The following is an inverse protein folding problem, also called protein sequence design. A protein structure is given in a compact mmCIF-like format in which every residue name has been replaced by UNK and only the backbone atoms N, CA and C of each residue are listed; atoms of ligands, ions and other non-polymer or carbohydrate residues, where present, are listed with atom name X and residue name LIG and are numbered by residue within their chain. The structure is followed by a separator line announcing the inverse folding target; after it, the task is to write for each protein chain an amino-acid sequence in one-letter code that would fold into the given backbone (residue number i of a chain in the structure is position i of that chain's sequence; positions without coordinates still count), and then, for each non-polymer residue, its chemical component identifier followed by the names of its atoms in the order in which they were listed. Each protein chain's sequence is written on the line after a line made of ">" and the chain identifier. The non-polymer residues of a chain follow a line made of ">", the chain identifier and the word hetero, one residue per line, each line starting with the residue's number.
data_IF_666194583209
#
_entry.id   IF_666194583209
#
_cell.length_a   1.000
_cell.length_b   1.000
_cell.length_c   1.000
_cell.angle_alpha   90.00
_cell.angle_beta   90.00
_cell.angle_gamma   90.00
#
_symmetry.space_group_name_H-M   'P 1'
#
loop_
_entity.id
_entity.type
_entity.pdbx_description
1 polymer ?
#
# COMPACT_ATOMS: atom_id res chain seq x y z
N UNK A 1 -53.69 33.91 -37.96
CA UNK A 1 -53.20 32.96 -37.33
C UNK A 1 -52.82 31.53 -36.79
N UNK A 2 -51.79 30.83 -36.81
CA UNK A 2 -51.51 29.59 -36.56
C UNK A 2 -50.11 28.77 -36.12
N UNK A 3 -50.24 28.96 -34.71
CA UNK A 3 -48.79 29.12 -33.90
C UNK A 3 -48.04 27.13 -33.95
N UNK A 4 -47.01 27.67 -35.10
CA UNK A 4 -45.70 26.80 -34.81
C UNK A 4 -44.81 26.38 -34.30
N UNK A 5 -44.84 26.04 -32.34
CA UNK A 5 -44.36 26.11 -31.61
C UNK A 5 -45.11 24.79 -30.92
N UNK A 6 -44.24 23.64 -30.62
CA UNK A 6 -44.43 22.48 -30.74
C UNK A 6 -43.30 21.55 -30.56
N UNK A 7 -42.30 21.25 -31.47
CA UNK A 7 -41.40 20.44 -31.68
C UNK A 7 -39.91 20.45 -31.51
N UNK A 8 -39.71 21.84 -31.09
CA UNK A 8 -38.70 22.49 -30.95
C UNK A 8 -37.85 21.83 -29.41
N UNK A 9 -38.79 22.30 -28.49
CA UNK A 9 -38.52 21.62 -27.12
C UNK A 9 -37.87 20.40 -26.54
N UNK A 10 -38.89 19.49 -27.16
CA UNK A 10 -38.33 17.98 -26.79
C UNK A 10 -37.24 17.49 -26.84
N UNK A 11 -36.70 18.08 -27.90
CA UNK A 11 -34.90 17.48 -28.65
C UNK A 11 -34.24 18.09 -27.61
N UNK A 12 -34.22 19.90 -27.27
CA UNK A 12 -33.22 19.60 -25.80
C UNK A 12 -33.17 19.12 -24.58
N UNK A 13 -34.53 18.77 -24.63
CA UNK A 13 -35.04 17.77 -22.95
C UNK A 13 -33.92 16.81 -23.41
N UNK A 14 -34.52 15.90 -24.54
CA UNK A 14 -34.47 14.48 -24.42
C UNK A 14 -32.08 14.17 -24.98
N UNK A 15 -31.52 15.50 -25.35
CA UNK A 15 -30.15 15.68 -25.28
C UNK A 15 -29.47 16.13 -24.18
N UNK A 16 -30.03 16.80 -23.33
CA UNK A 16 -29.99 17.21 -21.72
C UNK A 16 -29.50 16.03 -21.06
N UNK A 17 -30.58 14.67 -20.73
CA UNK A 17 -30.94 13.45 -20.18
C UNK A 17 -29.82 12.69 -21.05
N UNK A 18 -29.66 12.28 -22.49
CA UNK A 18 -28.52 11.74 -22.99
C UNK A 18 -27.35 11.83 -22.37
N UNK A 19 -26.97 13.19 -22.21
CA UNK A 19 -25.67 13.87 -21.80
C UNK A 19 -24.83 13.87 -20.69
N UNK A 20 -26.67 13.96 -19.58
CA UNK A 20 -25.97 13.45 -18.06
C UNK A 20 -25.97 12.53 -18.53
N UNK A 21 -26.12 11.59 -18.80
CA UNK A 21 -26.22 9.80 -18.67
C UNK A 21 -25.35 9.40 -19.01
N UNK A 22 -23.99 10.28 -20.34
CA UNK A 22 -23.22 9.71 -20.39
C UNK A 22 -21.85 10.21 -19.30
N UNK A 23 -21.72 11.41 -19.43
CA UNK A 23 -20.85 12.10 -18.13
C UNK A 23 -20.95 11.70 -16.60
N UNK A 24 -22.72 11.25 -16.29
CA UNK A 24 -22.65 10.27 -14.91
C UNK A 24 -21.78 8.61 -15.48
N UNK A 25 -22.00 8.00 -16.27
CA UNK A 25 -21.07 6.73 -16.58
C UNK A 25 -19.80 7.09 -16.90
N UNK A 26 -19.18 8.10 -17.49
CA UNK A 26 -17.64 8.10 -17.41
C UNK A 26 -16.68 8.67 -16.20
N UNK A 27 -17.71 9.28 -15.46
CA UNK A 27 -17.06 9.46 -13.62
C UNK A 27 -17.35 8.45 -12.95
N UNK A 28 -18.40 7.22 -13.12
CA UNK A 28 -18.49 6.64 -12.64
C UNK A 28 -17.11 5.26 -13.10
N UNK A 29 -16.66 5.19 -14.23
CA UNK A 29 -15.70 4.34 -15.04
C UNK A 29 -14.36 4.94 -14.82
N UNK A 30 -14.16 5.83 -14.06
CA UNK A 30 -12.89 6.72 -13.27
C UNK A 30 -12.39 6.22 -12.29
N UNK A 31 -13.84 5.78 -11.48
CA UNK A 31 -13.27 5.13 -9.90
C UNK A 31 -12.87 3.82 -9.48
N UNK A 32 -12.74 3.23 -10.79
CA UNK A 32 -12.45 1.81 -10.98
C UNK A 32 -10.97 1.47 -10.86
N UNK A 33 -10.20 2.56 -10.71
CA UNK A 33 -8.70 2.01 -10.92
C UNK A 33 -7.96 2.85 -9.73
N UNK A 34 -8.03 2.17 -8.45
CA UNK A 34 -7.76 1.92 -7.32
C UNK A 34 -7.02 1.14 -7.13
N UNK A 35 -6.03 0.26 -7.79
CA UNK A 35 -4.87 -0.50 -6.76
C UNK A 35 -4.51 -0.22 -5.62
N UNK A 36 -4.98 -1.76 -4.79
CA UNK A 36 -4.34 -1.24 -3.05
C UNK A 36 -2.75 -1.43 -3.44
N UNK A 37 -2.06 -0.36 -3.47
CA UNK A 37 -0.56 0.10 -3.29
C UNK A 37 -0.61 -0.74 -1.35
N UNK A 38 0.07 -2.05 -1.45
CA UNK A 38 0.69 -2.32 0.30
C UNK A 38 1.10 -1.25 0.89
N UNK A 39 0.34 -0.53 1.94
CA UNK A 39 1.19 0.63 1.99
C UNK A 39 1.72 0.31 3.32
N UNK A 40 3.04 0.93 3.19
CA UNK A 40 3.93 0.54 3.80
C UNK A 40 3.28 0.95 5.43
N UNK A 41 3.71 -0.01 6.51
CA UNK A 41 3.09 0.27 7.42
C UNK A 41 4.19 1.61 9.01
N UNK A 42 5.42 1.76 8.01
CA UNK A 42 6.33 2.56 8.16
C UNK A 42 7.29 2.43 7.39
N UNK A 43 8.46 3.62 7.38
CA UNK A 43 9.10 3.90 6.29
C UNK A 43 10.25 4.86 7.18
N UNK A 44 11.77 4.64 7.15
CA UNK A 44 12.74 5.25 7.15
C UNK A 44 13.59 4.79 6.51
N UNK A 45 14.16 5.76 6.31
CA UNK A 45 15.61 6.15 5.82
C UNK A 45 16.62 6.37 6.36
N UNK A 46 17.82 5.42 6.23
CA UNK A 46 19.10 5.19 6.94
C UNK A 46 20.23 5.01 5.82
N UNK A 47 21.02 6.34 6.10
CA UNK A 47 21.99 6.62 4.76
C UNK A 47 21.41 6.55 3.70
N UNK A 48 21.88 5.57 3.00
CA UNK A 48 21.75 5.60 1.33
C UNK A 48 20.15 4.73 1.10
N UNK A 49 20.33 4.22 2.35
CA UNK A 49 18.98 2.85 2.32
C UNK A 49 17.54 3.44 2.75
N UNK A 50 16.78 3.16 1.93
CA UNK A 50 14.99 3.24 2.37
C UNK A 50 14.60 1.74 3.00
N UNK A 51 14.20 1.90 4.16
CA UNK A 51 13.36 0.70 4.45
C UNK A 51 12.13 1.10 5.00
N UNK A 52 11.46 0.45 4.42
CA UNK A 52 9.59 0.06 4.38
C UNK A 52 9.25 -1.25 5.11
N UNK A 53 8.94 -0.68 6.73
CA UNK A 53 7.92 -2.37 7.43
C UNK A 53 6.62 -2.38 6.59
N UNK A 54 6.65 -3.49 6.03
CA UNK A 54 4.99 -3.83 4.93
C UNK A 54 4.15 -4.69 6.19
N UNK A 55 4.66 -5.26 6.78
CA UNK A 55 4.01 -6.26 7.73
C UNK A 55 5.44 -6.98 9.24
N UNK A 56 4.29 -6.60 10.50
CA UNK A 56 5.02 -7.11 11.18
C UNK A 56 4.44 -8.06 11.83
N UNK A 57 4.83 -9.26 13.07
CA UNK A 57 4.16 -9.65 13.49
C UNK A 57 5.17 -10.05 14.96
N UNK A 58 4.69 -9.86 16.20
CA UNK A 58 5.62 -10.02 17.44
C UNK A 58 5.47 -11.98 17.78
N UNK A 59 6.44 -12.77 18.02
CA UNK A 59 6.16 -13.72 18.40
C UNK A 59 5.42 -13.98 19.78
N UNK A 60 4.46 -14.28 20.39
CA UNK A 60 4.21 -15.04 21.35
C UNK A 60 4.65 -15.65 22.53
N UNK A 61 5.71 -16.06 22.22
CA UNK A 61 7.08 -17.01 22.77
C UNK A 61 8.12 -16.36 23.19
N UNK A 62 8.30 -15.96 22.15
CA UNK A 62 9.60 -15.00 22.56
C UNK A 62 9.26 -13.56 22.08
N UNK A 63 8.96 -12.32 22.96
CA UNK A 63 8.93 -10.81 22.65
C UNK A 63 9.58 -10.60 21.99
N UNK A 64 10.94 -11.18 21.68
CA UNK A 64 12.12 -10.50 21.32
C UNK A 64 12.37 -10.70 19.61
N UNK A 65 11.49 -11.78 19.11
CA UNK A 65 11.34 -12.20 17.94
C UNK A 65 10.26 -11.53 17.20
N UNK A 66 10.40 -11.30 16.31
CA UNK A 66 9.57 -10.60 15.06
C UNK A 66 9.50 -11.49 13.70
N UNK A 67 8.89 -11.62 12.64
CA UNK A 67 8.31 -12.07 11.83
C UNK A 67 7.68 -10.42 11.21
N UNK A 68 8.50 -10.16 10.25
CA UNK A 68 8.22 -9.20 9.00
C UNK A 68 8.34 -9.03 8.20
N UNK A 69 7.78 -8.54 6.69
CA UNK A 69 7.82 -8.68 5.84
C UNK A 69 8.11 -6.88 5.20
N UNK A 70 9.66 -6.96 4.88
CA UNK A 70 10.46 -5.15 4.42
C UNK A 70 10.21 -4.85 3.32
N UNK A 71 10.47 -3.65 2.65
CA UNK A 71 11.04 -3.28 1.21
C UNK A 71 12.21 -2.73 1.57
N UNK A 72 13.48 -2.86 1.07
CA UNK A 72 14.55 -2.05 0.89
C UNK A 72 15.04 -1.94 -0.55
N UNK A 73 14.98 -0.43 -0.43
CA UNK A 73 15.29 0.40 -1.69
C UNK A 73 14.22 0.42 -2.72
N UNK A 74 13.21 0.05 -2.34
CA UNK A 74 11.89 -0.24 -3.22
C UNK A 74 11.60 -2.01 -3.58
N UNK A 75 13.04 -2.85 -3.20
CA UNK A 75 12.74 -4.22 -3.17
C UNK A 75 12.01 -5.00 -1.89
N UNK A 76 10.92 -5.15 -2.32
CA UNK A 76 10.02 -6.18 -1.43
C UNK A 76 10.89 -7.79 -0.96
N UNK A 77 11.17 -8.16 0.32
CA UNK A 77 11.37 -9.09 0.81
C UNK A 77 10.48 -10.01 1.33
N UNK A 78 10.44 -11.29 1.74
CA UNK A 78 9.32 -12.35 1.90
C UNK A 78 9.41 -12.11 3.26
N UNK A 79 8.39 -12.75 3.89
CA UNK A 79 8.80 -12.78 5.52
C UNK A 79 9.81 -13.19 6.18
N UNK A 80 10.28 -12.68 6.96
CA UNK A 80 11.57 -12.89 7.76
C UNK A 80 11.67 -13.16 9.25
N UNK A 81 12.01 -14.11 9.78
CA UNK A 81 12.41 -13.68 11.41
C UNK A 81 13.65 -12.51 11.78
N UNK A 82 13.33 -11.95 12.58
CA UNK A 82 13.92 -10.84 13.15
C UNK A 82 14.50 -11.08 14.86
N UNK A 83 15.20 -11.61 15.28
CA UNK A 83 15.83 -11.57 16.43
C UNK A 83 16.21 -10.37 17.17
N UNK A 84 15.96 -9.65 17.61
CA UNK A 84 16.36 -8.81 18.30
C UNK A 84 17.37 -8.60 19.47
N UNK A 85 17.33 -9.94 20.30
CA UNK A 85 18.28 -10.11 21.70
C UNK A 85 19.59 -10.76 20.87
N UNK A 86 19.83 -11.27 19.88
CA UNK A 86 20.77 -11.85 19.41
C UNK A 86 21.15 -11.29 18.23
N UNK A 87 20.37 -10.24 17.67
CA UNK A 87 20.67 -9.13 16.63
C UNK A 87 20.88 -10.31 14.79
N UNK A 88 20.36 -11.65 14.85
CA UNK A 88 20.29 -11.95 14.32
C UNK A 88 19.07 -11.75 13.29
N UNK A 89 18.66 -12.04 11.23
CA UNK A 89 17.85 -12.43 10.39
C UNK A 89 17.84 -13.90 10.97
N UNK A 90 16.99 -14.65 10.45
CA UNK A 90 16.33 -15.91 9.12
C UNK A 90 15.66 -15.73 8.19
N UNK A 91 16.57 -16.13 7.41
CA UNK A 91 15.65 -16.19 5.85
C UNK A 91 14.22 -17.10 5.81
N UNK A 92 13.90 -17.00 4.81
CA UNK A 92 12.61 -18.36 4.15
C UNK A 92 13.41 -19.56 4.08
N UNK A 93 14.23 -19.48 3.47
CA UNK A 93 15.53 -20.99 3.41
C UNK A 93 16.03 -21.26 5.11
N UNK A 94 15.72 -20.41 5.65
CA UNK A 94 16.57 -20.93 7.36
C UNK A 94 18.00 -20.70 7.51
N UNK A 95 18.56 -19.92 6.38
CA UNK A 95 19.93 -19.41 6.69
C UNK A 95 19.69 -18.19 7.78
N UNK A 96 20.94 -18.24 8.55
CA UNK A 96 20.51 -17.32 9.56
C UNK A 96 21.85 -16.50 9.77
N UNK A 97 21.70 -14.54 9.10
CA UNK A 97 22.86 -14.19 9.48
C UNK A 97 22.82 -12.79 10.20
N UNK A 98 23.41 -12.30 10.22
CA UNK A 98 23.53 -11.17 11.47
C UNK A 98 23.13 -9.55 10.55
N UNK A 99 22.50 -8.59 11.70
CA UNK A 99 22.11 -8.05 11.26
C UNK A 99 22.87 -6.79 10.46
N UNK A 100 22.41 -6.34 9.38
CA UNK A 100 23.14 -5.10 9.45
C UNK A 100 23.08 -3.56 9.97
N UNK A 101 24.45 -3.15 10.18
CA UNK A 101 24.21 -2.08 10.74
C UNK A 101 23.19 -1.19 10.54
N UNK A 102 22.52 -0.60 9.67
CA UNK A 102 21.94 0.31 9.18
C UNK A 102 20.51 -0.81 8.01
N UNK A 103 20.17 -1.78 8.81
CA UNK A 103 19.62 -3.27 7.96
C UNK A 103 18.37 -2.61 8.77
N UNK A 104 17.22 -4.18 7.89
CA UNK A 104 15.92 -4.16 8.81
C UNK A 104 15.69 -4.04 10.17
N UNK A 105 16.66 -5.02 10.50
CA UNK A 105 16.05 -5.58 11.85
C UNK A 105 17.21 -4.55 12.62
N UNK A 106 17.87 -3.46 12.32
CA UNK A 106 17.91 -2.72 13.44
C UNK A 106 16.57 -1.76 13.32
N UNK A 107 16.14 -1.33 11.78
CA UNK A 107 14.77 -0.64 12.08
C UNK A 107 13.64 -1.04 13.41
N UNK A 108 13.62 -2.47 12.87
CA UNK A 108 12.12 -3.02 13.41
C UNK A 108 12.71 -3.13 15.09
N UNK A 109 13.98 -3.65 14.98
CA UNK A 109 14.24 -3.71 17.12
C UNK A 109 14.21 -2.19 17.67
N UNK A 110 14.32 -1.20 17.35
CA UNK A 110 14.79 0.26 17.44
C UNK A 110 12.76 1.10 17.67
N UNK A 111 12.25 0.27 16.52
CA UNK A 111 10.84 0.97 16.58
C UNK A 111 9.59 -0.05 17.91
N UNK A 112 10.08 -1.36 17.97
CA UNK A 112 8.98 -1.66 18.48
C UNK A 112 9.69 -2.93 19.57
N UNK A 113 10.69 -2.60 19.84
CA UNK A 113 11.70 -3.64 21.29
C UNK A 113 11.26 -2.47 22.20
N UNK A 114 9.77 -2.45 22.74
CA UNK A 114 9.58 -1.59 23.67
C UNK A 114 8.63 -2.95 24.89
#
# INVERSE_FOLDING_TARGET
>A
MCKQQGWREWWIWAIGLLGLGVIGLSLIGSLMVISPAQAALYCRSTGEHTICILSIKRSAKNYWEYRASVRVDGVERPIELYNCRDRLRTQRDGTTLPFEPAGAGTVICHLFDR
#
